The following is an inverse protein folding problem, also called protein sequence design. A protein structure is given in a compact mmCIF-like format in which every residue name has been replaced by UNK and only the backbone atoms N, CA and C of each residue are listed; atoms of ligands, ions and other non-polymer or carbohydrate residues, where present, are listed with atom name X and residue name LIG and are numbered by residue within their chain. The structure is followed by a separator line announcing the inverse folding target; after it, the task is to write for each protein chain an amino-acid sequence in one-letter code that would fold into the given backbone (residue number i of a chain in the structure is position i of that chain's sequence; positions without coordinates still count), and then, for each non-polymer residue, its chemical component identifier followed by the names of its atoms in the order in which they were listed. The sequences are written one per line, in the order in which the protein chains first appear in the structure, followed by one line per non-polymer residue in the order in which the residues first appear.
data_IF_915928637983
#
_entry.id   IF_915928637983
#
_cell.length_a   1.000
_cell.length_b   1.000
_cell.length_c   1.000
_cell.angle_alpha   90.00
_cell.angle_beta   90.00
_cell.angle_gamma   90.00
#
_symmetry.space_group_name_H-M   'P 1'
#
loop_
_entity.id
_entity.type
_entity.pdbx_description
1 polymer ?
#
# COMPACT_ATOMS: atom_id res chain seq x y z
N UNK A 1 8.55 10.49 -7.64
CA UNK A 1 7.21 9.37 -7.19
C UNK A 1 5.93 9.94 -6.87
N UNK A 2 4.45 9.29 -7.57
CA UNK A 2 3.56 9.92 -7.60
C UNK A 2 2.97 9.80 -6.33
N UNK A 3 1.18 9.70 -6.88
CA UNK A 3 0.31 9.52 -5.23
C UNK A 3 0.23 8.55 -4.47
N UNK A 4 0.53 8.62 -3.13
CA UNK A 4 0.49 7.07 -2.50
C UNK A 4 -0.55 6.39 -2.89
N UNK A 5 -1.74 6.83 -3.76
CA UNK A 5 -2.33 6.04 -3.70
C UNK A 5 -2.56 5.18 -5.02
N UNK A 6 -1.48 5.47 -5.85
CA UNK A 6 -0.93 4.44 -6.86
C UNK A 6 0.17 3.24 -6.46
N UNK A 7 0.75 3.41 -4.91
CA UNK A 7 1.84 2.54 -4.59
C UNK A 7 0.51 1.68 -3.45
N UNK A 8 -0.28 2.33 -3.01
CA UNK A 8 -1.30 1.64 -2.12
C UNK A 8 -2.73 0.66 -2.53
N UNK A 9 -2.83 1.08 -4.10
CA UNK A 9 -3.65 0.46 -4.60
C UNK A 9 -2.94 -0.85 -5.92
N UNK A 10 -2.08 -0.79 -5.57
CA UNK A 10 -1.06 -1.18 -6.34
C UNK A 10 -1.24 -3.27 -6.61
N UNK A 11 -1.42 -3.65 -7.71
CA UNK A 11 -1.90 -4.84 -8.18
C UNK A 11 -0.46 -5.65 -8.54
N UNK A 12 0.64 -5.02 -8.49
CA UNK A 12 2.28 -5.75 -8.73
C UNK A 12 2.45 -6.52 -7.30
N UNK A 13 2.74 -7.83 -7.71
CA UNK A 13 3.00 -8.88 -6.67
C UNK A 13 4.01 -7.86 -6.33
N UNK A 14 5.42 -7.57 -6.81
CA UNK A 14 6.44 -6.87 -5.91
C UNK A 14 6.03 -6.09 -4.73
N UNK A 15 5.01 -5.15 -5.39
CA UNK A 15 4.65 -4.30 -4.29
C UNK A 15 3.81 -4.43 -3.03
N UNK A 16 2.81 -5.24 -3.44
CA UNK A 16 2.31 -6.49 -2.24
C UNK A 16 2.71 -6.95 -1.27
N UNK A 17 4.27 -7.90 -1.49
CA UNK A 17 5.19 -8.60 -1.35
C UNK A 17 5.71 -7.43 -0.25
N UNK A 18 5.92 -6.46 -0.59
CA UNK A 18 6.92 -5.25 -0.01
C UNK A 18 6.17 -4.44 1.31
N UNK A 19 4.72 -4.26 0.70
CA UNK A 19 3.97 -3.66 1.95
C UNK A 19 3.77 -4.19 2.70
N UNK A 20 2.95 -5.50 2.86
CA UNK A 20 2.81 -6.25 3.65
C UNK A 20 3.93 -7.13 4.30
N UNK A 21 5.20 -7.06 4.05
CA UNK A 21 6.50 -7.67 4.72
C UNK A 21 6.96 -8.70 4.26
N UNK A 22 6.14 -9.87 3.97
CA UNK A 22 6.27 -11.11 3.29
C UNK A 22 7.56 -11.71 2.62
N UNK A 23 8.10 -12.32 3.11
CA UNK A 23 9.18 -13.16 2.59
C UNK A 23 9.35 -13.99 1.71
N UNK A 24 7.82 -14.31 1.36
CA UNK A 24 7.34 -15.38 0.17
C UNK A 24 6.88 -14.51 -0.52
N UNK A 25 7.56 -14.55 -2.15
CA UNK A 25 6.95 -13.42 -3.08
C UNK A 25 8.31 -13.33 -4.05
N UNK A 26 7.87 -12.71 -4.77
CA UNK A 26 8.75 -12.30 -6.10
C UNK A 26 10.07 -11.37 -6.09
N UNK A 27 9.65 -10.46 -4.98
CA UNK A 27 11.22 -9.86 -4.32
C UNK A 27 11.87 -10.45 -3.60
N UNK A 28 13.24 -10.25 -4.45
CA UNK A 28 14.38 -11.60 -4.32
C UNK A 28 15.80 -11.03 -4.98
N UNK A 29 17.20 -11.69 -4.96
CA UNK A 29 17.90 -11.49 -5.40
C UNK A 29 17.59 -12.09 -6.66
N UNK A 30 17.33 -11.43 -7.86
CA UNK A 30 17.27 -11.90 -9.30
C UNK A 30 18.31 -12.09 -10.17
N UNK A 31 19.65 -12.70 -9.42
CA UNK A 31 19.99 -13.16 -9.82
C UNK A 31 20.67 -14.82 -8.68
N UNK A 32 20.22 -14.93 -7.53
CA UNK A 32 19.80 -15.72 -6.43
C UNK A 32 18.34 -17.07 -6.38
N UNK A 33 17.87 -16.49 -7.19
CA UNK A 33 16.33 -17.06 -7.17
C UNK A 33 16.32 -18.34 -7.99
N UNK A 34 16.79 -19.13 -7.66
CA UNK A 34 16.89 -20.92 -8.16
C UNK A 34 15.82 -21.49 -8.18
N UNK A 35 15.70 -22.12 -9.11
CA UNK A 35 14.09 -23.21 -9.04
C UNK A 35 14.24 -23.76 -7.38
N UNK A 36 15.33 -24.07 -7.04
CA UNK A 36 15.54 -24.64 -5.51
C UNK A 36 15.15 -23.66 -4.51
N UNK A 37 15.26 -22.21 -4.10
CA UNK A 37 14.72 -21.59 -3.43
C UNK A 37 13.20 -21.29 -4.08
N UNK A 38 12.62 -20.85 -5.02
CA UNK A 38 10.98 -21.11 -5.42
C UNK A 38 10.42 -22.43 -4.49
N UNK A 39 10.96 -24.13 -4.73
CA UNK A 39 10.51 -25.49 -4.35
C UNK A 39 10.31 -24.68 -2.47
N UNK A 40 11.78 -24.64 -2.08
CA UNK A 40 11.48 -24.47 -0.68
C UNK A 40 11.02 -23.18 0.07
N UNK A 41 10.41 -22.33 -0.71
CA UNK A 41 9.51 -21.32 -0.29
C UNK A 41 8.13 -21.80 -0.30
N UNK A 42 7.99 -23.12 -1.48
CA UNK A 42 6.20 -23.79 -1.52
C UNK A 42 6.52 -24.69 -0.11
N UNK A 43 7.59 -25.15 -0.27
CA UNK A 43 7.84 -26.45 0.98
C UNK A 43 7.52 -25.98 2.49
N UNK A 44 8.03 -24.72 2.53
CA UNK A 44 7.37 -24.00 3.75
C UNK A 44 5.69 -23.64 3.59
N UNK A 45 5.30 -23.49 2.64
CA UNK A 45 3.88 -22.87 2.75
C UNK A 45 3.22 -23.97 3.18
N UNK A 46 3.31 -25.06 1.78
CA UNK A 46 3.05 -26.44 2.51
C UNK A 46 2.99 -26.97 3.27
N UNK A 47 4.20 -26.92 4.44
CA UNK A 47 4.13 -27.15 5.74
C UNK A 47 3.48 -26.26 6.68
N UNK A 48 2.95 -25.10 6.47
CA UNK A 48 2.35 -24.24 7.45
C UNK A 48 3.04 -23.42 7.88
N UNK A 49 4.62 -23.26 7.52
CA UNK A 49 5.00 -21.76 7.91
C UNK A 49 4.51 -20.42 7.87
N UNK A 50 4.23 -20.14 8.31
CA UNK A 50 3.95 -18.11 8.72
C UNK A 50 4.95 -17.54 7.75
N UNK A 51 4.60 -16.98 6.58
CA UNK A 51 5.55 -16.07 5.62
C UNK A 51 6.23 -14.99 6.02
N UNK A 52 5.66 -14.30 7.20
CA UNK A 52 5.98 -13.68 7.99
C UNK A 52 5.13 -11.70 7.55
N UNK A 53 5.61 -10.82 8.27
CA UNK A 53 4.53 -10.03 7.70
C UNK A 53 3.69 -9.88 8.51
N UNK A 54 2.75 -8.62 7.85
CA UNK A 54 1.57 -8.29 8.58
C UNK A 54 0.40 -8.88 8.34
N UNK A 55 -0.89 -8.94 8.40
CA UNK A 55 -2.07 -8.82 7.50
C UNK A 55 -2.03 -8.84 6.55
N UNK A 56 -2.83 -8.91 5.61
CA UNK A 56 -3.06 -8.01 4.05
C UNK A 56 -3.17 -6.74 4.50
N UNK A 57 -2.45 -5.83 3.89
CA UNK A 57 -2.98 -4.13 4.38
C UNK A 57 -3.60 -4.31 3.27
N UNK A 58 -4.92 -3.87 2.96
CA UNK A 58 -5.99 -3.89 1.53
C UNK A 58 -6.60 -2.29 1.72
N UNK A 59 -6.24 -1.73 0.57
CA UNK A 59 -6.94 0.08 0.89
C UNK A 59 -6.12 1.13 1.08
N UNK A 60 -6.55 2.40 1.42
CA UNK A 60 -5.28 3.50 1.60
C UNK A 60 -6.23 3.94 2.77
N UNK A 61 -5.08 3.85 4.03
CA UNK A 61 -5.56 4.63 5.03
C UNK A 61 -5.63 6.30 4.80
N UNK A 62 -6.45 6.81 5.99
CA UNK A 62 -6.43 7.67 6.05
C UNK A 62 -5.48 8.74 6.06
N UNK A 63 -4.82 10.10 5.24
CA UNK A 63 -3.92 10.61 5.63
C UNK A 63 -4.06 11.52 7.27
N UNK A 64 -2.96 11.84 7.78
CA UNK A 64 -2.90 12.62 9.06
C UNK A 64 -3.09 13.92 8.97
N UNK A 65 -3.74 14.84 9.80
CA UNK A 65 -3.75 15.95 9.39
C UNK A 65 -3.20 16.68 10.31
N UNK A 66 -2.91 18.35 10.48
CA UNK A 66 -2.15 18.89 10.99
C UNK A 66 -3.10 19.24 12.18
N UNK A 67 -2.29 19.54 13.64
CA UNK A 67 -2.57 19.38 14.86
C UNK A 67 -3.19 20.55 14.81
N UNK A 68 -4.94 20.89 15.56
CA UNK A 68 -5.23 21.75 15.72
C UNK A 68 -4.78 22.73 16.59
N UNK A 69 -4.69 24.05 15.81
CA UNK A 69 -4.51 25.65 16.19
C UNK A 69 -3.01 25.66 14.97
N UNK A 70 -2.48 24.78 14.45
CA UNK A 70 -1.48 25.02 13.19
C UNK A 70 -2.25 25.66 12.34
N UNK A 71 -1.16 27.24 11.67
CA UNK A 71 -1.27 27.33 10.58
C UNK A 71 -1.40 26.44 9.45
N UNK A 72 -2.36 26.82 8.39
CA UNK A 72 -2.64 26.12 7.05
C UNK A 72 -1.29 25.70 6.60
N UNK A 73 -0.82 24.47 6.13
CA UNK A 73 0.04 24.25 4.90
C UNK A 73 -0.55 24.43 3.84
N UNK A 74 -0.26 25.22 3.02
CA UNK A 74 0.03 25.39 2.10
C UNK A 74 0.45 24.20 0.70
N UNK A 75 1.35 23.41 1.45
CA UNK A 75 2.06 22.10 0.33
C UNK A 75 0.78 21.05 0.48
N UNK A 76 -0.40 21.08 1.32
CA UNK A 76 -1.49 20.34 1.15
C UNK A 76 -1.90 20.55 -0.44
N UNK A 77 -2.36 22.29 -0.40
CA UNK A 77 -2.83 22.33 -1.54
C UNK A 77 -2.30 22.28 -2.94
N UNK A 78 -0.87 22.61 -3.03
CA UNK A 78 -0.22 22.52 -4.11
C UNK A 78 -0.20 21.06 -4.44
N UNK A 79 0.06 20.26 -3.45
CA UNK A 79 -0.20 18.37 -3.43
C UNK A 79 -1.55 18.24 -4.38
N UNK A 80 -2.38 18.90 -3.66
CA UNK A 80 -3.80 18.11 -4.55
C UNK A 80 -3.86 18.82 -5.71
N UNK A 81 -3.82 19.76 -6.15
CA UNK A 81 -3.54 20.36 -7.48
C UNK A 81 -2.67 19.72 -8.18
N UNK A 82 -1.74 19.32 -8.29
CA UNK A 82 -0.56 18.41 -8.62
C UNK A 82 -1.47 16.78 -9.18
N UNK A 83 -2.17 16.86 -8.03
CA UNK A 83 -2.73 15.27 -8.25
C UNK A 83 -3.91 15.26 -8.87
N UNK A 84 -4.74 16.28 -8.90
CA UNK A 84 -5.61 16.30 -10.27
C UNK A 84 -5.62 16.89 -11.31
N UNK A 85 -4.40 17.24 -11.95
CA UNK A 85 -3.66 17.22 -13.26
C UNK A 85 -3.95 16.15 -13.94
N UNK A 86 -3.06 15.23 -13.14
CA UNK A 86 -2.73 13.92 -13.77
C UNK A 86 -3.61 12.88 -13.35
N UNK A 87 -4.83 13.22 -12.99
CA UNK A 87 -5.61 11.93 -12.44
C UNK A 87 -6.02 11.17 -13.22
N UNK A 88 -6.72 11.84 -14.62
CA UNK A 88 -6.57 10.35 -15.85
C UNK A 88 -5.64 9.79 -16.34
N UNK A 89 -4.16 10.05 -15.74
CA UNK A 89 -3.48 9.56 -16.46
C UNK A 89 -2.90 8.20 -15.13
N UNK A 90 -3.93 7.80 -13.82
CA UNK A 90 -3.14 7.00 -12.91
C UNK A 90 -4.31 5.77 -13.21
N UNK A 91 -3.94 4.61 -12.22
CA UNK A 91 -4.94 3.19 -12.73
C UNK A 91 -6.29 3.52 -11.83
N UNK A 92 -7.05 3.34 -12.51
CA UNK A 92 -8.34 3.21 -12.17
C UNK A 92 -8.62 3.08 -10.21
N UNK A 93 -7.70 1.92 -9.98
CA UNK A 93 -7.95 1.71 -8.24
C UNK A 93 -7.71 2.96 -7.82
N UNK A 94 -6.57 3.58 -8.23
CA UNK A 94 -5.20 4.79 -7.99
C UNK A 94 -6.54 5.97 -8.01
N UNK A 95 -7.11 6.14 -9.12
CA UNK A 95 -8.35 7.40 -9.03
C UNK A 95 -9.22 7.07 -8.47
N UNK A 96 -9.66 5.90 -8.14
CA UNK A 96 -11.10 6.03 -7.19
C UNK A 96 -10.49 6.30 -5.62
N UNK A 97 -9.70 5.74 -5.31
CA UNK A 97 -9.35 5.95 -3.89
C UNK A 97 -8.73 7.53 -3.97
N UNK A 98 -8.04 7.65 -5.08
CA UNK A 98 -7.72 9.51 -4.99
C UNK A 98 -8.90 10.59 -4.68
N UNK A 99 -9.96 10.37 -5.14
CA UNK A 99 -11.64 11.12 -4.87
C UNK A 99 -12.04 10.54 -3.93
N UNK A 100 -11.90 9.49 -3.29
CA UNK A 100 -12.49 9.21 -1.85
C UNK A 100 -11.82 10.18 -0.89
N UNK A 101 -10.36 10.12 -1.03
CA UNK A 101 -9.60 10.84 -0.72
C UNK A 101 -10.20 12.37 -0.27
N UNK A 102 -10.16 12.91 -1.33
CA UNK A 102 -10.39 14.79 -1.99
C UNK A 102 -11.75 14.29 -1.77
N UNK A 103 -12.61 13.70 -1.15
CA UNK A 103 -14.39 14.20 -1.15
C UNK A 103 -13.97 13.39 0.55
N UNK A 104 -13.31 13.31 1.53
CA UNK A 104 -12.71 12.94 2.63
C UNK A 104 -13.58 12.06 3.55
N UNK A 105 -14.45 10.69 2.44
CA UNK A 105 -15.27 10.26 2.47
C UNK A 105 -14.23 8.39 3.38
N UNK A 106 -13.24 8.30 3.31
CA UNK A 106 -12.38 7.39 3.65
C UNK A 106 -12.94 5.87 3.46
N UNK A 107 -14.06 5.90 2.09
CA UNK A 107 -14.64 4.74 1.66
C UNK A 107 -13.58 3.26 1.76
N UNK A 108 -12.68 3.56 1.47
CA UNK A 108 -11.33 2.27 1.19
C UNK A 108 -10.24 2.56 2.39
N UNK A 109 -10.94 2.35 3.23
CA UNK A 109 -10.05 1.95 4.99
C UNK A 109 -8.94 0.90 4.46
N UNK A 110 -8.28 1.48 5.17
CA UNK A 110 -7.13 0.12 5.24
C UNK A 110 -7.74 -1.03 6.12
N UNK A 111 -7.93 -2.49 6.16
CA UNK A 111 -7.55 -3.54 6.92
C UNK A 111 -7.06 -3.23 8.37
N UNK A 112 -7.80 -2.82 9.39
CA UNK A 112 -7.59 -2.02 10.28
C UNK A 112 -6.62 -2.61 11.12
N UNK A 113 -5.45 -1.80 11.90
CA UNK A 113 -4.32 -2.22 12.50
C UNK A 113 -4.66 -2.66 13.61
N UNK A 114 -5.00 -4.42 13.86
CA UNK A 114 -4.62 -5.25 14.74
C UNK A 114 -3.61 -4.54 16.02
N UNK A 115 -4.89 -3.94 17.31
CA UNK A 115 -4.03 -3.26 18.20
C UNK A 115 -4.91 -1.97 19.17
N UNK A 116 -6.23 -2.82 19.08
CA UNK A 116 -7.21 -2.26 20.07
C UNK A 116 -7.80 -3.52 20.28
N UNK A 117 -7.09 -4.60 20.73
CA UNK A 117 -8.11 -5.19 21.92
C UNK A 117 -7.24 -6.49 22.93
N UNK A 118 -6.28 -6.00 23.75
CA UNK A 118 -6.14 -6.24 25.14
C UNK A 118 -4.52 -5.39 26.19
#
# INVERSE_FOLDING_TARGET
FGPREVLLTSEEPVVRQFLNGRRIGPIGMSEEKDESTMAEEQAMVDAGHHDGGVEEIVGVPPQLTTTPGMPERQAVGRRQARVRQILHTLPPAAQEAILDDLEGTHKIAASQFVGEDK
#
